data_IF_873769578190
#
_entry.id   IF_873769578190
#
_cell.length_a   1.000
_cell.length_b   1.000
_cell.length_c   1.000
_cell.angle_alpha   90.00
_cell.angle_beta   90.00
_cell.angle_gamma   90.00
#
_symmetry.space_group_name_H-M   'P 1'
#
loop_
_entity.id
_entity.type
_entity.pdbx_description
1 polymer ?
#
# COMPACT_ATOMS: atom_id res chain seq x y z
N UNK A 1 16.38 -63.23 19.15
CA UNK A 1 16.87 -62.15 19.02
C UNK A 1 16.27 -61.31 17.75
N UNK A 2 14.76 -61.16 18.20
CA UNK A 2 14.06 -60.45 16.95
C UNK A 2 14.73 -58.45 17.16
N UNK A 3 15.43 -58.72 16.12
CA UNK A 3 16.16 -57.00 15.71
C UNK A 3 14.67 -55.96 15.21
N UNK A 4 13.88 -55.20 16.43
CA UNK A 4 12.85 -54.39 16.00
C UNK A 4 13.63 -53.22 15.26
N UNK A 5 13.94 -52.89 13.77
CA UNK A 5 14.15 -51.83 13.44
C UNK A 5 13.02 -50.85 13.52
N UNK A 6 13.29 -49.56 14.57
CA UNK A 6 12.43 -49.02 14.72
C UNK A 6 12.82 -47.73 13.68
N UNK A 7 11.98 -48.02 12.51
CA UNK A 7 12.32 -47.34 11.68
C UNK A 7 11.76 -46.12 12.11
N UNK A 8 12.13 -45.15 12.27
CA UNK A 8 12.24 -43.73 12.69
C UNK A 8 11.94 -43.10 11.08
N UNK A 9 10.33 -42.70 11.10
CA UNK A 9 10.09 -42.00 9.94
C UNK A 9 10.15 -40.74 10.88
N UNK A 10 11.22 -40.11 10.14
CA UNK A 10 11.08 -38.90 10.01
C UNK A 10 9.81 -38.26 9.15
N UNK A 11 9.15 -38.08 9.57
CA UNK A 11 8.32 -37.17 9.21
C UNK A 11 8.48 -36.10 8.95
N UNK A 12 9.42 -35.08 8.12
CA UNK A 12 9.72 -34.08 7.44
C UNK A 12 9.12 -33.42 7.50
N UNK A 13 8.09 -32.58 8.24
CA UNK A 13 7.07 -32.00 8.43
C UNK A 13 7.98 -30.76 7.88
N UNK A 14 8.50 -30.69 6.55
CA UNK A 14 8.66 -29.39 5.24
C UNK A 14 7.53 -28.72 5.78
N UNK A 15 7.83 -27.94 7.05
CA UNK A 15 7.63 -26.95 7.67
C UNK A 15 8.02 -26.07 6.03
N UNK A 16 7.79 -25.47 5.04
CA UNK A 16 7.93 -24.27 4.31
C UNK A 16 7.45 -23.07 5.41
N UNK A 17 8.36 -23.12 6.22
CA UNK A 17 8.88 -21.83 6.71
C UNK A 17 9.38 -20.73 5.83
N UNK A 18 8.25 -20.27 5.05
CA UNK A 18 8.39 -18.93 4.59
C UNK A 18 8.92 -17.66 4.85
N UNK A 19 9.42 -18.00 5.52
CA UNK A 19 10.26 -17.17 6.64
C UNK A 19 10.72 -15.66 5.47
N UNK A 20 9.73 -15.16 5.41
CA UNK A 20 10.05 -13.84 4.55
C UNK A 20 10.37 -12.88 5.43
N UNK A 21 11.40 -11.92 5.35
CA UNK A 21 12.23 -11.48 6.80
C UNK A 21 11.15 -10.42 6.74
N UNK A 22 10.20 -9.82 6.15
CA UNK A 22 9.36 -8.84 6.25
C UNK A 22 8.12 -9.07 6.25
N UNK A 23 7.10 -9.24 6.91
CA UNK A 23 5.63 -9.08 6.95
C UNK A 23 4.93 -8.52 7.24
N UNK A 24 3.99 -7.60 6.82
CA UNK A 24 3.01 -6.77 7.60
C UNK A 24 2.40 -7.28 8.48
N UNK A 25 2.25 -6.34 9.89
CA UNK A 25 1.75 -6.58 10.74
C UNK A 25 -0.04 -7.12 10.94
N UNK A 26 -0.43 -6.29 10.26
CA UNK A 26 -1.76 -6.50 9.99
C UNK A 26 -2.60 -6.75 8.31
N UNK A 27 -3.05 -7.63 8.41
CA UNK A 27 -3.81 -7.56 7.05
C UNK A 27 -5.53 -7.28 7.09
N UNK A 28 -5.80 -6.24 6.44
CA UNK A 28 -7.04 -5.47 6.57
C UNK A 28 -7.77 -5.51 5.11
N UNK A 29 -8.78 -5.45 5.52
CA UNK A 29 -10.09 -5.38 4.87
C UNK A 29 -10.59 -4.02 5.59
N UNK A 30 -11.21 -2.83 4.57
CA UNK A 30 -11.71 -1.92 5.38
C UNK A 30 -13.13 -1.71 4.57
N UNK A 31 -14.02 -1.63 5.34
CA UNK A 31 -15.51 -1.17 4.90
C UNK A 31 -15.55 0.44 5.23
N UNK A 32 -15.62 1.53 4.47
CA UNK A 32 -16.19 2.99 4.59
C UNK A 32 -17.40 3.68 4.22
N UNK A 33 -17.91 4.12 4.45
CA UNK A 33 -18.62 5.66 4.10
C UNK A 33 -18.60 6.92 3.39
N UNK A 34 -17.25 6.87 3.52
CA UNK A 34 -16.96 7.25 2.57
C UNK A 34 -16.61 9.41 3.09
N UNK A 35 -16.58 9.34 4.37
CA UNK A 35 -16.52 10.48 5.03
C UNK A 35 -14.65 10.89 4.92
N UNK A 36 -14.98 12.25 5.23
CA UNK A 36 -13.77 12.94 5.42
C UNK A 36 -12.36 12.16 6.17
N UNK A 37 -12.99 11.90 7.45
CA UNK A 37 -11.95 11.30 8.45
C UNK A 37 -11.39 9.58 7.89
N UNK A 38 -12.22 9.28 7.57
CA UNK A 38 -12.43 7.44 6.56
C UNK A 38 -11.41 8.10 5.45
N UNK A 39 -11.25 8.69 4.45
CA UNK A 39 -10.58 8.77 3.64
C UNK A 39 -9.34 9.43 4.32
N UNK A 40 -9.17 9.98 5.42
CA UNK A 40 -7.89 10.47 5.96
C UNK A 40 -7.27 9.16 6.20
N UNK A 41 -8.01 8.30 7.10
CA UNK A 41 -7.63 6.90 7.70
C UNK A 41 -7.40 5.84 6.88
N UNK A 42 -7.87 5.65 5.59
CA UNK A 42 -7.49 5.29 4.48
C UNK A 42 -5.95 5.35 3.58
N UNK A 43 -5.46 6.74 3.53
CA UNK A 43 -4.98 7.64 3.26
C UNK A 43 -3.46 7.61 4.32
N UNK A 44 -3.81 6.85 5.36
CA UNK A 44 -2.53 6.85 6.38
C UNK A 44 -2.20 5.32 6.59
N UNK A 45 -3.22 4.31 6.29
CA UNK A 45 -3.88 3.37 6.41
C UNK A 45 -2.60 2.84 5.22
N UNK A 46 -2.86 3.26 3.81
CA UNK A 46 -1.93 2.89 2.53
C UNK A 46 -0.44 3.69 3.18
N UNK A 47 -0.33 4.66 3.72
CA UNK A 47 0.94 4.53 4.05
C UNK A 47 2.26 3.85 4.58
N UNK A 48 1.60 3.06 5.39
CA UNK A 48 2.17 2.16 6.41
C UNK A 48 2.49 1.10 5.82
N UNK A 49 3.63 0.62 5.79
CA UNK A 49 4.33 -0.30 5.22
C UNK A 49 3.82 -1.98 6.10
N UNK A 50 3.47 -1.31 7.60
CA UNK A 50 3.01 -2.33 8.53
C UNK A 50 1.97 -2.63 8.31
N UNK A 51 1.17 -2.15 7.73
CA UNK A 51 -0.52 -2.40 7.41
C UNK A 51 -0.49 -2.96 5.77
N UNK A 52 -1.50 -3.94 5.22
CA UNK A 52 -1.63 -4.68 3.97
C UNK A 52 -3.25 -4.36 4.01
N UNK A 53 -3.90 -3.33 3.08
CA UNK A 53 -5.04 -3.50 2.42
C UNK A 53 -5.51 -3.94 1.87
N UNK A 54 -6.01 -5.44 1.60
CA UNK A 54 -6.43 -6.97 1.20
C UNK A 54 -7.45 -6.30 0.06
N UNK A 55 -8.22 -5.26 0.45
CA UNK A 55 -9.30 -4.51 -0.40
C UNK A 55 -10.23 -3.42 0.74
N UNK A 56 -11.29 -2.81 -0.05
CA UNK A 56 -11.83 -1.55 0.38
C UNK A 56 -13.18 -1.70 0.20
N UNK A 57 -14.20 -2.00 1.07
CA UNK A 57 -16.03 -2.04 0.72
C UNK A 57 -16.41 -0.39 0.68
N UNK A 58 -17.37 -0.31 0.20
CA UNK A 58 -18.07 0.95 0.79
C UNK A 58 -19.99 0.75 0.98
N UNK A 59 -20.05 1.07 1.85
CA UNK A 59 -21.50 1.20 2.57
C UNK A 59 -22.05 2.60 2.57
N UNK A 60 -23.11 2.59 2.72
CA UNK A 60 -23.90 4.02 2.55
C UNK A 60 -23.88 4.47 4.33
N UNK A 61 -23.39 6.13 4.28
CA UNK A 61 -23.45 6.85 5.61
C UNK A 61 -23.06 8.02 6.17
N UNK A 62 -21.69 8.65 5.31
CA UNK A 62 -21.54 9.90 5.05
C UNK A 62 -22.04 10.08 3.84
N UNK A 63 -21.80 9.26 2.97
CA UNK A 63 -22.19 9.42 1.44
C UNK A 63 -22.77 7.87 1.18
N UNK A 64 -23.30 8.27 0.31
CA UNK A 64 -24.12 6.81 -0.80
C UNK A 64 -23.08 5.88 -0.99
N UNK A 65 -22.91 4.69 -0.97
CA UNK A 65 -21.77 3.50 -1.01
C UNK A 65 -21.24 3.58 -2.38
N UNK A 66 -22.17 4.19 -3.49
CA UNK A 66 -21.81 4.49 -5.42
C UNK A 66 -20.97 6.04 -4.78
N UNK A 67 -21.11 6.89 -3.72
CA UNK A 67 -20.30 8.10 -3.83
C UNK A 67 -19.31 7.53 -3.15
N UNK A 68 -19.22 7.56 -2.27
CA UNK A 68 -17.82 6.43 -1.27
C UNK A 68 -17.42 5.78 -2.43
N UNK A 69 -17.71 4.91 -2.95
CA UNK A 69 -16.85 4.50 -4.34
C UNK A 69 -16.08 5.05 -4.95
N UNK A 70 -16.62 6.17 -5.71
CA UNK A 70 -16.04 6.94 -6.60
C UNK A 70 -14.49 7.47 -5.77
N UNK A 71 -15.25 7.97 -4.62
CA UNK A 71 -14.11 9.16 -3.81
C UNK A 71 -12.83 7.63 -3.60
N UNK A 72 -13.13 6.82 -2.88
CA UNK A 72 -12.27 5.64 -2.56
C UNK A 72 -11.24 5.34 -3.92
N UNK A 73 -11.93 5.47 -4.92
CA UNK A 73 -11.44 5.03 -6.07
C UNK A 73 -10.45 5.78 -6.43
N UNK A 74 -10.70 7.00 -7.01
CA UNK A 74 -10.31 8.39 -7.29
C UNK A 74 -8.84 8.39 -5.94
N UNK A 75 -8.99 8.22 -4.97
CA UNK A 75 -8.02 8.28 -4.12
C UNK A 75 -6.59 7.52 -4.36
N UNK A 76 -7.30 6.29 -4.61
CA UNK A 76 -6.62 4.64 -4.95
C UNK A 76 -5.59 5.15 -6.15
N UNK A 77 -6.20 5.71 -7.09
CA UNK A 77 -6.07 5.85 -8.86
C UNK A 77 -4.99 7.39 -8.76
N UNK A 78 -5.39 8.11 -7.73
CA UNK A 78 -4.25 9.41 -7.60
C UNK A 78 -2.87 9.19 -6.77
N UNK A 79 -2.66 7.80 -6.33
CA UNK A 79 -1.58 6.85 -5.14
C UNK A 79 -1.12 6.15 -6.10
N UNK A 80 -1.75 5.91 -6.94
CA UNK A 80 -1.12 4.57 -8.10
C UNK A 80 -1.25 2.99 -7.79
N UNK A 81 -2.45 3.13 -6.54
CA UNK A 81 -2.86 1.82 -5.95
C UNK A 81 -4.38 0.92 -6.75
N UNK A 82 -3.96 0.98 -8.28
CA UNK A 82 -5.57 0.80 -8.86
C UNK A 82 -6.00 -0.53 -8.36
N UNK A 83 -4.51 -1.42 -7.90
CA UNK A 83 -4.83 -2.74 -8.19
C UNK A 83 -5.22 -3.35 -6.42
N UNK A 84 -5.75 -2.38 -5.67
CA UNK A 84 -6.26 -2.61 -4.69
C UNK A 84 -8.22 -2.68 -5.00
N UNK A 85 -8.69 -3.95 -5.11
CA UNK A 85 -9.94 -4.18 -5.52
C UNK A 85 -11.07 -3.28 -4.20
N UNK A 86 -11.90 -2.77 -5.48
CA UNK A 86 -13.10 -1.58 -4.50
C UNK A 86 -14.10 -2.58 -4.73
N UNK A 87 -14.95 -2.92 -3.80
CA UNK A 87 -16.31 -3.13 -3.29
C UNK A 87 -17.59 -2.01 -3.17
N UNK A 88 -18.72 -1.87 -3.85
CA UNK A 88 -19.75 -1.30 -2.98
C UNK A 88 -20.89 -2.26 -2.74
N UNK A 89 -21.82 -1.48 -1.93
CA UNK A 89 -22.88 -1.73 -1.32
C UNK A 89 -24.33 -1.90 -2.85
N UNK A 90 -24.44 -2.71 -2.83
CA UNK A 90 -25.44 -2.85 -4.41
C UNK A 90 -27.21 -2.85 -3.60
N UNK A 91 -27.47 -3.34 -2.34
CA UNK A 91 -28.37 -3.63 -1.54
C UNK A 91 -29.79 -2.34 -1.50
N UNK A 92 -29.08 -1.00 -1.87
CA UNK A 92 -29.63 0.19 -2.35
C UNK A 92 -30.25 0.73 -0.42
N UNK A 93 -30.24 0.36 0.59
CA UNK A 93 -30.68 0.29 1.90
C UNK A 93 -30.54 1.77 2.56
N UNK A 94 -29.35 2.54 1.81
CA UNK A 94 -29.04 4.19 2.31
C UNK A 94 -30.12 4.90 2.03
N UNK A 95 -30.45 5.53 3.35
CA UNK A 95 -31.56 6.45 3.44
C UNK A 95 -31.30 7.93 4.01
N UNK A 96 -30.37 8.03 4.54
CA UNK A 96 -29.41 9.46 4.74
C UNK A 96 -29.28 10.49 3.84
N UNK A 97 -29.06 11.67 4.31
CA UNK A 97 -28.59 12.49 3.20
C UNK A 97 -27.36 12.66 3.23
N UNK A 98 -26.62 12.77 2.08
CA UNK A 98 -24.97 12.11 2.51
C UNK A 98 -24.92 14.07 2.65
N UNK A 99 -23.36 13.99 2.75
CA UNK A 99 -22.76 15.30 4.17
C UNK A 99 -22.33 16.06 2.52
N UNK A 100 -22.70 17.25 2.60
CA UNK A 100 -22.37 17.77 1.48
C UNK A 100 -20.81 18.15 1.43
N UNK A 101 -20.42 18.45 2.69
CA UNK A 101 -18.59 18.85 2.41
C UNK A 101 -17.88 17.55 2.13
N UNK A 102 -18.79 16.31 2.76
CA UNK A 102 -17.95 14.53 2.13
C UNK A 102 -18.24 14.90 0.87
N UNK A 103 -19.07 15.57 0.19
CA UNK A 103 -19.45 14.90 -1.21
C UNK A 103 -18.79 15.90 -1.97
N UNK A 104 -18.36 16.94 -1.43
CA UNK A 104 -17.45 18.25 -2.53
C UNK A 104 -16.03 18.24 -2.50
N UNK A 105 -15.60 17.01 -1.29
CA UNK A 105 -14.07 17.00 -0.83
C UNK A 105 -13.66 16.18 -2.15
N UNK A 106 -12.50 16.66 -3.59
CA UNK A 106 -11.82 15.85 -4.13
C UNK A 106 -10.36 15.12 -3.37
N UNK A 107 -10.43 13.25 -3.80
CA UNK A 107 -9.43 13.00 -3.17
C UNK A 107 -8.06 12.20 -4.22
N UNK A 108 -9.16 12.73 -5.84
CA UNK A 108 -8.11 12.04 -6.81
C UNK A 108 -9.31 12.41 -8.40
N UNK A 109 -8.87 12.19 -9.56
CA UNK A 109 -9.85 12.49 -10.39
C UNK A 109 -10.89 11.55 -10.66
N UNK A 110 -12.04 12.03 -10.85
CA UNK A 110 -12.89 11.09 -10.47
C UNK A 110 -13.94 11.23 -11.83
N UNK A 111 -13.20 11.36 -12.68
CA UNK A 111 -13.81 10.92 -14.57
C UNK A 111 -13.44 9.51 -14.55
N UNK A 112 -14.60 9.22 -15.48
CA UNK A 112 -14.54 7.38 -15.55
C UNK A 112 -14.70 6.41 -14.77
N UNK A 113 -14.89 6.96 -13.27
CA UNK A 113 -14.92 5.85 -12.47
C UNK A 113 -16.51 5.93 -12.38
N UNK A 114 -17.11 4.23 -12.76
CA UNK A 114 -18.28 3.97 -12.49
C UNK A 114 -18.78 2.97 -11.80
N UNK A 115 -19.80 3.93 -10.47
CA UNK A 115 -20.50 3.46 -9.50
C UNK A 115 -21.18 1.97 -9.66
N UNK A 116 -22.11 2.07 -10.98
CA UNK A 116 -23.33 1.47 -10.94
C UNK A 116 -22.55 0.05 -11.67
N UNK A 117 -21.32 -0.17 -12.26
CA UNK A 117 -21.03 -1.32 -12.65
C UNK A 117 -19.83 -1.91 -11.57
N UNK A 118 -19.87 -1.14 -10.30
CA UNK A 118 -18.86 -2.10 -9.68
C UNK A 118 -19.11 -3.24 -8.70
N UNK A 119 -18.22 -4.01 -8.59
CA UNK A 119 -18.20 -5.18 -7.89
C UNK A 119 -19.19 -5.10 -6.44
N UNK A 120 -19.93 -5.98 -6.09
CA UNK A 120 -20.57 -6.32 -4.80
C UNK A 120 -19.88 -6.15 -3.89
N UNK A 121 -19.94 -5.37 -2.54
CA UNK A 121 -19.07 -6.30 -1.36
C UNK A 121 -19.01 -7.38 -0.87
N UNK A 122 -19.70 -8.08 -0.63
CA UNK A 122 -19.79 -9.57 -0.81
C UNK A 122 -18.58 -10.09 -1.85
N UNK A 123 -18.98 -10.06 -2.77
CA UNK A 123 -17.77 -10.75 -3.85
C UNK A 123 -16.48 -10.63 -3.65
N UNK A 124 -16.11 -9.19 -3.13
CA UNK A 124 -14.83 -8.85 -3.02
C UNK A 124 -14.35 -9.62 -1.67
N UNK A 125 -15.11 -9.22 -0.82
CA UNK A 125 -14.89 -10.05 1.07
C UNK A 125 -14.59 -11.70 0.46
N UNK A 126 -15.24 -12.29 0.08
CA UNK A 126 -15.41 -13.74 -0.22
C UNK A 126 -13.97 -13.97 -1.25
N UNK A 127 -13.98 -12.92 -2.53
CA UNK A 127 -12.90 -13.21 -3.17
C UNK A 127 -11.43 -13.36 -2.13
N UNK A 128 -10.85 -12.20 -1.36
CA UNK A 128 -10.21 -11.82 -0.32
C UNK A 128 -9.77 -13.25 0.76
N UNK A 129 -10.81 -13.11 1.18
CA UNK A 129 -11.02 -14.36 2.31
C UNK A 129 -10.63 -15.78 2.13
N UNK A 130 -10.66 -15.81 0.76
CA UNK A 130 -10.70 -16.97 0.06
C UNK A 130 -8.97 -17.62 -0.93
N UNK A 131 -8.19 -16.33 -0.70
CA UNK A 131 -7.01 -15.76 -1.25
C UNK A 131 -6.03 -15.80 -0.51
N UNK A 132 -6.43 -14.97 0.71
CA UNK A 132 -5.36 -14.91 1.48
C UNK A 132 -5.20 -16.03 2.89
N UNK A 133 -4.28 -16.63 3.37
CA UNK A 133 -4.36 -17.33 4.49
C UNK A 133 -3.71 -16.94 6.19
N UNK A 134 -3.22 -15.67 6.12
CA UNK A 134 -3.46 -15.36 7.35
C UNK A 134 -4.46 -14.04 8.10
N UNK A 135 -4.91 -14.33 9.15
CA UNK A 135 -5.75 -13.57 9.89
C UNK A 135 -5.86 -12.18 9.39
N UNK A 136 -7.57 -11.68 9.32
CA UNK A 136 -7.87 -10.35 8.92
C UNK A 136 -7.94 -9.84 9.94
N UNK A 137 -8.00 -8.76 10.10
CA UNK A 137 -8.52 -7.70 11.02
C UNK A 137 -9.73 -6.96 9.96
N UNK A 138 -10.81 -6.60 10.05
CA UNK A 138 -11.96 -6.27 9.41
C UNK A 138 -11.95 -4.91 10.05
N UNK A 139 -11.60 -4.36 9.34
CA UNK A 139 -11.55 -2.41 9.79
C UNK A 139 -13.23 -1.72 9.26
N UNK A 140 -13.88 -1.36 10.12
CA UNK A 140 -15.25 -0.54 9.96
C UNK A 140 -15.01 0.82 10.49
N UNK A 141 -15.02 1.90 9.56
CA UNK A 141 -14.84 3.22 9.46
C UNK A 141 -16.20 3.86 9.27
N UNK A 142 -17.01 2.76 8.86
CA UNK A 142 -18.67 3.19 9.11
C UNK A 142 -19.83 2.12 9.94
N UNK A 143 -20.63 2.23 9.04
CA UNK A 143 -22.04 1.42 10.00
C UNK A 143 -21.50 -0.41 10.01
N UNK A 144 -21.91 -1.65 10.57
CA UNK A 144 -21.95 -2.30 10.51
C UNK A 144 -22.41 -3.15 9.36
N UNK A 145 -22.91 -2.72 8.65
CA UNK A 145 -24.18 -3.16 7.75
C UNK A 145 -23.16 -4.23 7.24
N UNK A 146 -22.63 -3.68 5.78
CA UNK A 146 -21.49 -4.06 5.37
C UNK A 146 -20.58 -5.88 6.41
N UNK A 147 -20.20 -5.78 7.30
CA UNK A 147 -19.93 -6.90 8.31
C UNK A 147 -20.75 -7.78 8.71
N UNK A 148 -21.71 -7.51 9.20
CA UNK A 148 -23.35 -8.09 9.53
C UNK A 148 -23.69 -8.99 7.93
N UNK A 149 -23.46 -8.28 6.86
CA UNK A 149 -23.65 -9.01 5.73
C UNK A 149 -23.02 -10.09 4.75
N UNK A 150 -21.75 -9.85 5.48
CA UNK A 150 -20.92 -11.02 5.14
C UNK A 150 -20.87 -11.93 6.44
N UNK A 151 -20.80 -12.04 7.41
CA UNK A 151 -20.88 -12.62 8.23
C UNK A 151 -21.97 -13.84 7.84
N UNK A 152 -23.57 -13.22 7.50
CA UNK A 152 -24.16 -14.18 7.00
C UNK A 152 -24.28 -14.78 5.76
N UNK A 153 -23.36 -14.64 4.74
CA UNK A 153 -23.52 -15.10 3.09
C UNK A 153 -22.18 -15.12 3.22
N UNK A 154 -20.83 -15.37 3.94
CA UNK A 154 -19.43 -15.74 3.90
C UNK A 154 -19.20 -16.53 4.83
N UNK A 155 -19.47 -17.90 4.58
CA UNK A 155 -19.20 -19.27 5.20
C UNK A 155 -18.26 -19.02 6.33
N UNK A 156 -16.60 -18.66 5.71
CA UNK A 156 -15.49 -18.48 6.17
C UNK A 156 -15.17 -17.18 6.96
N UNK A 157 -15.94 -16.18 6.95
CA UNK A 157 -15.97 -15.31 7.70
C UNK A 157 -15.38 -14.87 9.40
N UNK A 158 -16.22 -14.99 9.86
CA UNK A 158 -15.97 -15.43 11.13
C UNK A 158 -14.82 -16.77 11.79
N UNK A 159 -14.12 -17.83 10.56
CA UNK A 159 -13.07 -18.70 10.71
C UNK A 159 -11.92 -17.55 10.68
N UNK A 160 -12.17 -16.71 9.19
CA UNK A 160 -11.02 -16.05 8.73
C UNK A 160 -10.97 -14.29 9.72
N UNK A 161 -11.63 -14.07 10.07
CA UNK A 161 -11.65 -12.45 10.56
C UNK A 161 -11.19 -12.81 12.06
N UNK A 162 -10.58 -12.05 12.24
CA UNK A 162 -9.95 -12.53 13.63
C UNK A 162 -10.38 -11.38 15.09
N UNK A 163 -10.77 -10.22 14.29
CA UNK A 163 -11.43 -9.20 14.89
C UNK A 163 -11.58 -8.35 14.27
N UNK A 164 -12.71 -7.61 14.55
CA UNK A 164 -13.23 -6.13 14.48
C UNK A 164 -12.72 -5.08 14.91
N UNK A 165 -12.19 -4.22 14.07
CA UNK A 165 -11.72 -2.79 14.58
C UNK A 165 -12.85 -1.74 14.00
N UNK A 166 -13.54 -1.37 14.92
CA UNK A 166 -14.54 -0.05 14.70
C UNK A 166 -14.11 0.99 15.42
N UNK A 167 -14.36 2.16 14.38
CA UNK A 167 -13.96 3.72 14.55
C UNK A 167 -15.45 3.99 15.65
N UNK A 168 -15.18 4.61 16.69
CA UNK A 168 -16.83 5.25 17.50
C UNK A 168 -16.43 6.35 17.87
N UNK A 169 -17.40 7.03 18.00
CA UNK A 169 -17.20 8.47 18.88
C UNK A 169 -16.55 8.70 19.94
N UNK A 170 -16.81 10.00 20.30
CA UNK A 170 -16.09 10.46 21.72
C UNK A 170 -16.88 9.90 22.76
N UNK A 171 -18.10 10.03 22.86
CA UNK A 171 -19.50 9.55 23.27
C UNK A 171 -19.50 8.10 23.70
N UNK A 172 -18.58 7.22 22.73
CA UNK A 172 -18.96 5.83 23.16
C UNK A 172 -19.49 5.08 22.05
N UNK A 173 -19.44 3.91 21.41
CA UNK A 173 -20.02 3.31 20.20
C UNK A 173 -21.21 3.36 20.02
N UNK A 174 -22.31 3.39 21.45
CA UNK A 174 -23.68 3.21 21.21
C UNK A 174 -24.41 4.30 21.23
N UNK A 175 -23.63 5.22 21.07
CA UNK A 175 -24.16 6.57 20.75
C UNK A 175 -23.97 7.31 19.69
N UNK A 176 -23.00 6.74 18.51
CA UNK A 176 -22.05 7.20 17.99
C UNK A 176 -22.75 7.29 16.34
N UNK A 177 -22.14 8.03 15.54
CA UNK A 177 -22.65 8.04 14.37
C UNK A 177 -23.38 6.87 13.25
N UNK A 178 -22.23 6.06 13.32
CA UNK A 178 -21.61 4.79 12.98
C UNK A 178 -22.87 3.45 13.37
N UNK A 179 -23.14 3.74 14.50
CA UNK A 179 -24.10 2.97 15.00
C UNK A 179 -25.35 3.47 14.99
N UNK A 180 -25.85 5.08 14.93
CA UNK A 180 -27.05 5.24 14.50
C UNK A 180 -27.72 5.17 13.01
N UNK A 181 -26.56 4.90 12.23
CA UNK A 181 -26.53 4.13 10.78
C UNK A 181 -27.52 3.16 10.27
N UNK A 182 -26.91 2.23 11.07
CA UNK A 182 -27.47 0.39 10.86
C UNK A 182 -27.36 0.06 12.85
N UNK A 183 -28.42 0.62 13.15
CA UNK A 183 -28.65 0.27 14.90
C UNK A 183 -28.73 -1.41 14.69
N UNK A 184 -29.94 -1.56 13.95
CA UNK A 184 -30.07 -3.29 13.93
C UNK A 184 -28.98 -4.24 13.18
N UNK A 185 -27.85 -3.92 12.53
CA UNK A 185 -26.95 -4.59 12.10
C UNK A 185 -25.61 -4.56 13.80
N UNK A 186 -25.50 -3.18 14.15
CA UNK A 186 -24.52 -3.02 14.97
C UNK A 186 -25.00 -3.59 16.19
N UNK A 187 -26.08 -3.74 16.71
CA UNK A 187 -26.51 -4.53 17.83
C UNK A 187 -26.53 -6.35 17.45
N UNK A 188 -26.78 -6.60 16.65
CA UNK A 188 -26.87 -8.09 15.95
C UNK A 188 -25.14 -8.65 15.89
N UNK A 189 -24.31 -6.96 15.21
CA UNK A 189 -22.83 -8.14 15.02
C UNK A 189 -22.18 -7.90 16.82
N UNK A 190 -22.72 -7.35 17.73
CA UNK A 190 -22.09 -6.48 19.07
C UNK A 190 -22.41 -8.39 19.69
N UNK A 191 -23.33 -8.96 19.28
CA UNK A 191 -23.80 -10.36 19.65
C UNK A 191 -22.91 -11.67 19.38
N UNK A 192 -22.30 -11.16 18.34
CA UNK A 192 -21.23 -12.39 17.98
C UNK A 192 -20.08 -12.71 18.55
N UNK A 193 -19.81 -13.80 18.44
CA UNK A 193 -18.26 -14.22 19.31
C UNK A 193 -16.83 -14.01 18.47
N UNK A 194 -17.18 -12.65 17.05
CA UNK A 194 -15.82 -12.10 16.80
C UNK A 194 -15.18 -11.35 17.96
N UNK A 195 -14.00 -11.26 18.41
CA UNK A 195 -13.76 -10.12 19.15
C UNK A 195 -13.93 -8.63 18.26
N UNK A 196 -14.32 -7.90 19.23
CA UNK A 196 -14.07 -6.06 18.66
C UNK A 196 -13.24 -5.45 19.27
N UNK A 197 -12.59 -4.59 18.47
CA UNK A 197 -11.65 -3.73 18.84
C UNK A 197 -12.34 -2.12 18.84
N UNK A 198 -12.70 -1.52 20.21
CA UNK A 198 -13.79 -0.26 19.46
C UNK A 198 -12.75 0.84 19.65
N UNK A 199 -12.51 1.71 18.77
CA UNK A 199 -11.32 2.72 18.50
C UNK A 199 -12.22 3.91 18.60
N UNK A 200 -12.58 4.73 19.87
CA UNK A 200 -12.87 6.35 19.94
C UNK A 200 -12.32 7.21 19.63
N UNK A 201 -12.77 7.93 18.72
CA UNK A 201 -12.14 9.36 18.65
C UNK A 201 -11.67 9.89 19.59
N UNK A 202 -10.58 11.43 19.20
CA UNK A 202 -10.71 12.23 20.08
C UNK A 202 -11.25 12.73 20.34
N UNK A 203 -10.97 13.44 22.08
CA UNK A 203 -12.43 14.28 22.59
C UNK A 203 -11.82 15.61 22.75
N UNK A 204 -12.80 16.54 22.97
CA UNK A 204 -12.81 17.90 22.36
C UNK A 204 -11.65 18.33 23.63
N UNK A 205 -11.44 17.73 24.61
CA UNK A 205 -11.07 17.89 25.72
C UNK A 205 -9.15 17.91 25.04
N UNK A 206 -9.12 16.95 24.51
CA UNK A 206 -8.13 16.42 24.03
C UNK A 206 -7.43 17.60 22.83
N UNK A 207 -8.11 18.27 22.26
CA UNK A 207 -7.75 18.99 21.52
C UNK A 207 -8.34 18.85 19.80
N UNK A 208 -7.45 19.02 19.06
CA UNK A 208 -7.64 18.91 17.70
C UNK A 208 -6.25 17.87 17.15
N UNK A 209 -6.95 16.66 16.15
CA UNK A 209 -5.79 16.05 15.94
C UNK A 209 -4.62 16.96 14.37
N UNK A 210 -5.47 17.59 13.89
CA UNK A 210 -4.29 18.66 13.38
C UNK A 210 -4.44 19.99 13.35
N UNK A 211 -3.43 20.31 14.52
CA UNK A 211 -2.88 21.57 14.60
C UNK A 211 -1.99 22.12 13.39
N UNK A 212 -1.82 23.70 13.43
CA UNK A 212 -1.28 24.15 12.67
C UNK A 212 0.29 23.78 13.16
N UNK A 213 0.57 23.36 14.13
CA UNK A 213 2.11 22.37 13.65
C UNK A 213 2.01 21.10 13.08
N UNK A 214 1.24 20.26 13.20
CA UNK A 214 1.01 19.03 12.37
C UNK A 214 1.15 19.01 11.25
N UNK A 215 -0.36 20.40 10.46
CA UNK A 215 0.12 20.55 9.20
C UNK A 215 1.06 21.30 8.57
N UNK A 216 1.83 21.96 9.30
CA UNK A 216 2.98 22.42 8.79
C UNK A 216 4.00 21.18 8.66
N UNK A 217 4.29 20.25 10.02
CA UNK A 217 5.19 19.38 9.56
C UNK A 217 4.92 18.31 8.73
N UNK A 218 3.99 18.43 8.26
CA UNK A 218 3.45 17.18 7.23
C UNK A 218 3.45 17.80 6.26
N UNK A 219 3.75 18.96 5.41
CA UNK A 219 3.77 19.59 4.51
C UNK A 219 5.43 19.46 4.05
N UNK A 220 6.18 19.02 5.21
CA UNK A 220 7.55 18.95 4.85
C UNK A 220 7.89 17.22 4.55
N UNK A 221 6.59 16.79 4.89
CA UNK A 221 7.37 15.30 4.68
C UNK A 221 6.73 14.94 3.23
N UNK A 222 7.95 14.24 2.51
CA UNK A 222 7.69 14.13 1.48
C UNK A 222 7.62 12.60 0.85
N UNK A 223 6.31 12.31 1.19
CA UNK A 223 5.44 11.25 0.46
C UNK A 223 4.31 11.80 -0.18
N UNK A 224 3.62 11.02 -1.04
CA UNK A 224 2.09 10.92 -1.86
C UNK A 224 1.20 11.01 -0.60
N UNK A 225 1.20 10.23 0.28
CA UNK A 225 0.09 10.46 1.54
C UNK A 225 -0.10 11.95 2.40
N UNK A 226 1.25 12.02 2.79
CA UNK A 226 1.19 13.20 3.42
C UNK A 226 1.12 14.40 2.54
N UNK A 227 1.65 14.41 1.29
CA UNK A 227 1.02 15.57 0.55
C UNK A 227 -0.71 15.29 0.19
N UNK A 228 -1.48 14.16 0.17
CA UNK A 228 -2.43 14.26 -0.08
C UNK A 228 -3.25 14.98 1.24
N UNK A 229 -2.97 14.29 2.28
CA UNK A 229 -3.67 15.09 3.23
C UNK A 229 -3.45 16.68 3.57
N UNK A 230 -2.19 17.00 3.53
CA UNK A 230 -1.56 18.71 3.38
C UNK A 230 -2.15 19.10 2.56
N UNK A 231 -2.62 18.81 1.23
CA UNK A 231 -3.14 19.32 0.03
C UNK A 231 -5.07 19.68 0.40
N UNK A 232 -5.28 18.80 0.92
CA UNK A 232 -6.64 19.28 1.43
C UNK A 232 -6.75 20.24 2.88
N UNK A 233 -5.84 20.32 3.39
CA UNK A 233 -5.94 21.85 4.48
C UNK A 233 -5.56 22.58 3.80
N UNK A 234 -5.03 22.57 2.38
CA UNK A 234 -4.73 23.94 1.55
C UNK A 234 -5.74 24.64 0.65
N UNK A 235 -7.14 23.71 0.88
CA UNK A 235 -8.22 24.12 0.38
C UNK A 235 -9.35 25.34 1.26
N UNK A 236 -9.67 26.20 0.82
CA UNK A 236 -10.08 27.25 1.73
C UNK A 236 -11.67 26.04 2.65
N UNK A 237 -12.18 25.77 1.62
CA UNK A 237 -13.60 25.25 2.36
C UNK A 237 -13.00 24.03 3.55
N UNK A 238 -12.09 23.33 2.97
CA UNK A 238 -11.56 22.48 4.70
C UNK A 238 -10.98 22.87 5.72
N UNK A 239 -10.57 24.49 5.29
CA UNK A 239 -9.71 25.45 6.42
C UNK A 239 -11.06 25.80 6.89
N UNK A 240 -11.90 26.39 6.79
CA UNK A 240 -13.25 26.74 6.99
C UNK A 240 -14.17 25.82 8.15
N UNK A 241 -14.05 24.52 7.83
CA UNK A 241 -14.90 23.28 7.88
C UNK A 241 -13.90 22.97 10.00
N UNK A 242 -15.20 23.22 10.28
CA UNK A 242 -14.34 23.01 12.01
C UNK A 242 -13.95 21.44 12.21
N UNK A 243 -14.74 20.86 11.70
CA UNK A 243 -14.63 19.31 11.44
C UNK A 243 -13.51 18.59 10.88
N UNK A 244 -13.04 19.13 10.02
CA UNK A 244 -11.38 19.06 9.15
C UNK A 244 -10.53 19.21 10.23
N UNK A 245 -10.62 19.27 11.76
CA UNK A 245 -9.22 18.99 12.35
C UNK A 245 -9.66 17.86 13.64
N UNK A 246 -10.56 17.59 13.52
CA UNK A 246 -10.71 16.50 14.57
C UNK A 246 -9.75 14.99 14.04
N UNK A 247 -9.26 14.76 14.98
CA UNK A 247 -9.17 13.23 15.21
C UNK A 247 -10.20 11.79 15.62
N UNK A 248 -10.67 11.65 14.46
CA UNK A 248 -12.08 10.69 14.06
C UNK A 248 -11.10 9.28 13.80
N UNK A 249 -11.60 9.18 12.56
CA UNK A 249 -11.18 7.51 12.18
C UNK A 249 -9.88 7.52 12.31
N UNK A 250 -9.10 8.40 11.92
CA UNK A 250 -7.30 8.26 12.03
C UNK A 250 -7.16 7.12 13.42
N UNK A 251 -7.73 7.60 13.83
CA UNK A 251 -7.49 6.93 15.57
C UNK A 251 -7.05 5.32 15.46
N UNK A 252 -8.15 4.94 14.16
CA UNK A 252 -7.80 3.52 13.71
C UNK A 252 -6.12 3.10 13.57
N UNK A 253 -6.05 3.74 12.45
CA UNK A 253 -5.11 3.92 11.79
C UNK A 253 -3.81 4.02 13.16
N UNK A 254 -3.72 5.02 13.95
CA UNK A 254 -3.04 5.36 15.10
C UNK A 254 -2.84 3.81 15.64
N UNK A 255 -4.04 3.44 16.48
CA UNK A 255 -4.38 2.36 17.22
C UNK A 255 -3.51 1.03 16.95
N UNK A 256 -3.56 0.79 15.43
CA UNK A 256 -2.71 -0.30 15.07
C UNK A 256 -1.57 -0.56 14.84
N UNK A 257 -1.18 0.39 14.90
CA UNK A 257 0.50 1.38 15.18
C UNK A 257 0.92 0.72 16.80
N UNK A 258 0.04 1.75 17.20
CA UNK A 258 0.63 2.66 18.35
C UNK A 258 -0.37 2.02 19.62
N UNK A 259 -0.86 0.60 20.42
CA UNK A 259 -2.20 0.69 20.76
C UNK A 259 -1.56 1.54 22.32
N UNK A 260 -0.55 1.26 22.50
CA UNK A 260 -0.16 2.08 24.17
C UNK A 260 -0.42 3.26 23.82
N UNK A 261 -0.46 4.10 22.79
CA UNK A 261 -0.96 5.25 22.99
C UNK A 261 -2.73 5.34 23.88
N UNK A 262 -3.30 4.61 23.67
CA UNK A 262 -5.05 3.87 24.15
C UNK A 262 -4.86 3.37 25.75
N UNK A 263 -5.59 4.25 26.37
CA UNK A 263 -6.65 3.14 27.49
C UNK A 263 -7.40 2.08 26.92
N UNK A 264 -6.95 1.17 27.60
CA UNK A 264 -8.29 0.08 27.34
C UNK A 264 -9.10 -0.41 28.00
N UNK A 265 -10.39 -0.73 27.89
CA UNK A 265 -11.10 -0.93 29.08
C UNK A 265 -11.61 -2.63 27.99
N UNK A 266 -11.77 -3.56 28.46
CA UNK A 266 -12.08 -4.82 27.70
C UNK A 266 -13.42 -5.19 28.86
N UNK A 267 -14.47 -5.55 27.82
CA UNK A 267 -15.43 -6.16 28.62
C UNK A 267 -16.19 -7.73 27.82
N UNK A 268 -15.41 -8.74 28.27
CA UNK A 268 -15.45 -10.03 27.53
C UNK A 268 -14.31 -9.93 26.20
N UNK A 269 -15.46 -9.91 25.01
CA UNK A 269 -14.88 -9.89 23.57
C UNK A 269 -14.73 -8.66 22.73
N UNK A 270 -15.43 -7.58 23.80
CA UNK A 270 -15.47 -6.30 23.08
C UNK A 270 -14.28 -5.43 24.07
N UNK A 271 -13.30 -4.99 23.46
CA UNK A 271 -12.27 -3.76 23.90
C UNK A 271 -12.63 -2.32 23.30
N UNK A 272 -12.88 -0.82 24.70
CA UNK A 272 -12.93 0.04 23.67
C UNK A 272 -11.68 0.61 24.57
N UNK A 273 -11.36 1.63 23.35
CA UNK A 273 -9.74 1.56 23.37
C UNK A 273 -9.69 3.43 22.99
N UNK A 274 -9.46 4.53 24.36
CA UNK A 274 -10.01 5.62 24.29
C UNK A 274 -8.22 6.00 24.38
N UNK A 275 -8.20 7.30 23.49
CA UNK A 275 -6.85 7.84 23.22
C UNK A 275 -6.32 8.51 24.44
N UNK A 276 -5.47 8.37 24.82
CA UNK A 276 -4.69 9.14 26.30
C UNK A 276 -3.32 9.65 25.97
N UNK A 277 -2.76 9.44 25.18
CA UNK A 277 -2.12 10.42 24.60
C UNK A 277 -1.76 11.36 23.35
N UNK A 278 -2.36 12.52 23.56
CA UNK A 278 -2.24 13.73 22.56
C UNK A 278 -1.41 13.45 21.42
N UNK A 279 -0.24 13.72 22.48
CA UNK A 279 0.93 14.49 21.58
C UNK A 279 1.57 13.03 21.33
N UNK A 280 1.60 11.89 21.69
CA UNK A 280 2.17 11.00 21.26
C UNK A 280 1.03 10.50 19.53
N UNK A 281 -0.27 10.59 19.35
CA UNK A 281 -0.86 10.32 18.84
C UNK A 281 -0.07 10.91 17.53
N UNK A 282 -0.16 12.49 17.57
CA UNK A 282 0.07 13.70 16.58
C UNK A 282 1.44 12.87 16.08
N UNK A 283 2.49 12.72 16.83
CA UNK A 283 3.67 12.73 16.24
C UNK A 283 3.74 11.02 15.15
N UNK A 284 2.63 10.19 15.97
CA UNK A 284 2.64 9.06 15.28
C UNK A 284 2.06 9.12 14.31
N UNK A 285 0.90 10.28 13.88
CA UNK A 285 0.22 10.17 12.44
C UNK A 285 1.34 10.73 11.65
N UNK A 286 2.55 11.65 11.79
CA UNK A 286 3.54 12.04 11.06
C UNK A 286 4.26 11.10 10.69
N UNK A 287 4.96 10.30 11.59
CA UNK A 287 5.67 8.58 11.56
C UNK A 287 4.72 7.63 10.78
N UNK A 288 3.27 7.55 10.60
CA UNK A 288 2.58 6.50 9.79
C UNK A 288 2.73 7.40 8.34
N UNK A 289 2.75 8.42 8.05
CA UNK A 289 2.42 8.87 6.87
C UNK A 289 4.14 8.92 6.04
N UNK A 290 4.99 9.21 7.15
CA UNK A 290 6.24 8.99 6.28
C UNK A 290 6.62 7.30 5.62
N UNK A 291 5.57 6.69 6.09
CA UNK A 291 6.21 5.02 5.98
C UNK A 291 6.80 4.41 7.22
N UNK A 292 7.38 5.47 8.32
CA UNK A 292 8.43 4.45 9.32
C UNK A 292 7.49 3.17 9.75
N UNK A 293 8.81 1.99 9.73
CA UNK A 293 8.15 0.82 10.55
C UNK A 293 7.89 0.56 11.98
N UNK A 294 7.16 0.50 12.58
CA UNK A 294 7.41 0.03 14.37
C UNK A 294 8.76 -0.99 14.55
N UNK A 295 8.63 -2.02 13.64
CA UNK A 295 9.90 -3.44 13.54
C UNK A 295 10.87 -2.55 12.76
N UNK A 296 12.07 -2.73 13.17
CA UNK A 296 13.27 -2.76 11.84
C UNK A 296 14.31 -3.88 12.17
N UNK A 297 14.14 -4.15 10.55
CA UNK A 297 14.90 -5.24 9.87
C UNK A 297 16.55 -5.07 8.98
N UNK A 298 16.63 -3.48 8.77
CA UNK A 298 17.69 -3.13 8.50
C UNK A 298 19.50 -2.95 8.69
N UNK A 299 20.13 -3.22 8.60
CA UNK A 299 21.06 -3.26 9.01
C UNK A 299 21.27 -1.37 8.85
N UNK A 300 21.13 -0.86 7.73
CA UNK A 300 21.58 0.41 7.28
C UNK A 300 20.47 1.56 7.72
N UNK A 301 20.36 2.44 8.38
CA UNK A 301 19.34 3.29 9.13
C UNK A 301 18.61 4.16 7.51
N UNK A 302 19.29 4.92 6.65
CA UNK A 302 19.20 5.64 5.77
C UNK A 302 20.29 5.68 4.72
N UNK A 303 20.32 5.66 2.96
CA UNK A 303 21.24 5.99 2.63
C UNK A 303 21.24 7.31 2.25
N UNK A 304 22.86 8.27 2.48
CA UNK A 304 22.97 9.17 2.50
C UNK A 304 21.59 10.08 1.23
N UNK A 305 21.33 11.35 1.52
CA UNK A 305 20.83 11.85 0.47
C UNK A 305 21.48 13.63 0.38
N UNK A 306 22.94 13.55 0.89
CA UNK A 306 23.82 14.50 0.60
C UNK A 306 24.53 14.21 -0.83
N UNK A 307 23.87 15.16 -1.51
CA UNK A 307 24.75 14.86 -2.84
C UNK A 307 26.29 14.67 -3.34
N UNK A 308 27.49 15.19 -1.81
CA UNK A 308 28.52 15.07 -1.86
C UNK A 308 29.34 13.53 -1.56
N UNK A 309 28.28 12.53 -1.07
CA UNK A 309 28.74 11.03 -1.05
C UNK A 309 28.63 10.39 -2.30
N UNK A 310 28.10 10.96 -3.24
CA UNK A 310 28.24 10.60 -4.45
C UNK A 310 29.07 11.10 -5.78
N UNK A 311 29.45 10.27 -6.42
CA UNK A 311 30.63 11.00 -7.60
C UNK A 311 29.82 12.01 -8.60
N UNK A 312 30.55 13.27 -9.35
CA UNK A 312 30.55 14.15 -8.98
C UNK A 312 29.30 14.23 -10.45
N UNK A 313 29.53 13.17 -11.38
CA UNK A 313 28.64 12.87 -12.41
C UNK A 313 26.82 12.44 -12.60
N UNK A 314 26.88 11.98 -10.90
CA UNK A 314 25.60 11.89 -10.48
C UNK A 314 24.71 12.58 -9.56
N UNK A 315 25.94 13.34 -8.78
CA UNK A 315 25.71 14.53 -7.59
C UNK A 315 24.67 15.40 -7.94
N UNK A 316 24.56 15.91 -9.22
CA UNK A 316 23.48 17.17 -9.51
C UNK A 316 22.07 16.35 -9.81
N UNK A 317 22.12 15.65 -10.21
CA UNK A 317 21.23 14.33 -10.34
C UNK A 317 19.75 13.68 -8.80
N UNK A 318 21.10 13.61 -8.32
CA UNK A 318 20.31 12.87 -6.40
C UNK A 318 19.26 13.97 -5.90
N UNK A 319 19.11 14.88 -5.99
CA UNK A 319 18.66 15.58 -5.38
C UNK A 319 17.10 15.43 -6.04
N UNK A 320 17.02 15.65 -7.60
CA UNK A 320 15.95 15.58 -8.19
C UNK A 320 15.52 14.45 -8.72
N UNK A 321 16.17 13.51 -8.78
CA UNK A 321 15.17 11.88 -8.68
C UNK A 321 14.59 11.65 -7.50
N UNK A 322 15.57 12.14 -6.31
CA UNK A 322 14.44 11.92 -4.43
C UNK A 322 13.26 12.81 -4.96
N UNK A 323 13.10 14.13 -5.48
CA UNK A 323 12.11 15.01 -4.80
C UNK A 323 11.12 14.71 -6.08
N UNK A 324 11.54 14.11 -7.43
CA UNK A 324 10.43 13.34 -8.58
C UNK A 324 10.15 12.02 -8.33
N UNK A 325 10.91 11.10 -7.75
CA UNK A 325 10.46 9.23 -7.68
C UNK A 325 10.47 8.78 -5.89
N UNK A 326 10.92 9.18 -5.14
CA UNK A 326 10.87 9.46 -3.86
C UNK A 326 12.21 8.81 -3.50
N UNK A 327 12.44 8.18 -2.20
CA UNK A 327 13.88 7.81 -1.53
C UNK A 327 13.67 6.69 -2.17
N UNK A 328 12.67 5.71 -1.95
CA UNK A 328 12.73 4.13 -2.20
C UNK A 328 13.48 4.22 -3.36
N UNK A 329 13.05 4.79 -4.69
CA UNK A 329 13.31 4.43 -5.68
C UNK A 329 15.05 5.07 -5.79
N UNK A 330 15.61 5.92 -4.74
CA UNK A 330 17.11 6.50 -4.88
C UNK A 330 17.73 5.40 -4.40
N UNK A 331 17.11 4.76 -2.77
CA UNK A 331 17.88 3.57 -2.25
C UNK A 331 17.78 2.45 -2.95
N UNK A 332 16.65 2.05 -3.80
CA UNK A 332 16.42 1.12 -4.58
C UNK A 332 17.61 0.80 -6.07
N UNK A 333 17.29 2.15 -6.45
CA UNK A 333 18.70 2.25 -7.66
C UNK A 333 20.34 2.67 -7.04
N UNK A 334 20.46 3.00 -6.24
CA UNK A 334 21.89 2.92 -5.50
C UNK A 334 22.39 1.73 -5.45
N UNK A 335 21.49 0.88 -4.33
CA UNK A 335 21.73 -0.76 -4.46
C UNK A 335 21.87 -1.37 -5.26
N UNK A 336 20.74 -1.60 -6.27
CA UNK A 336 20.81 -2.47 -7.57
C UNK A 336 22.07 -2.17 -8.35
N UNK A 337 22.54 -0.74 -8.48
CA UNK A 337 23.86 -0.34 -9.54
C UNK A 337 24.86 -1.04 -8.23
N UNK A 338 24.88 -0.87 -7.14
CA UNK A 338 25.80 -1.50 -6.55
C UNK A 338 26.38 -3.14 -6.82
N UNK A 339 24.79 -4.05 -6.52
CA UNK A 339 24.90 -4.80 -6.80
C UNK A 339 25.29 -5.59 -8.26
N UNK A 340 24.91 -4.71 -9.33
CA UNK A 340 25.10 -4.80 -10.84
C UNK A 340 26.85 -4.33 -10.84
N UNK A 341 27.66 -3.99 -10.35
CA UNK A 341 29.06 -3.37 -9.87
C UNK A 341 28.96 -2.48 -11.02
N UNK A 342 28.08 -2.05 -12.00
CA UNK A 342 28.11 -0.42 -12.71
C UNK A 342 26.59 0.44 -13.13
N UNK A 343 26.66 1.27 -13.12
CA UNK A 343 25.46 2.17 -13.35
C UNK A 343 24.79 1.64 -14.93
N UNK A 344 23.82 0.57 -14.74
CA UNK A 344 23.09 -0.01 -15.98
C UNK A 344 21.78 0.36 -16.52
N UNK A 345 21.49 0.83 -17.32
CA UNK A 345 20.04 1.58 -17.44
C UNK A 345 19.10 0.12 -17.45
N UNK A 346 19.40 -1.18 -17.64
CA UNK A 346 18.28 -1.60 -17.83
C UNK A 346 18.42 -1.90 -16.53
N UNK A 347 19.28 -1.92 -15.45
CA UNK A 347 19.06 -2.60 -14.16
C UNK A 347 17.67 -1.25 -13.49
N UNK A 348 18.28 0.12 -14.15
CA UNK A 348 17.56 1.09 -13.10
C UNK A 348 15.59 0.98 -13.94
N UNK A 349 15.57 0.36 -15.09
CA UNK A 349 14.55 0.07 -15.77
C UNK A 349 13.98 -0.59 -14.78
N UNK A 350 14.73 -1.83 -14.60
CA UNK A 350 13.88 -2.89 -13.74
C UNK A 350 13.62 -2.34 -11.58
N UNK A 351 14.75 -1.40 -11.48
CA UNK A 351 13.96 -0.84 -10.15
C UNK A 351 12.45 -0.33 -10.51
N UNK A 352 12.71 0.56 -11.41
CA UNK A 352 11.50 1.61 -11.52
C UNK A 352 10.18 0.42 -12.10
N UNK A 353 10.52 -0.59 -12.43
CA UNK A 353 9.26 -1.79 -12.57
C UNK A 353 8.85 -1.79 -11.27
N UNK A 354 9.60 -2.56 -10.90
CA UNK A 354 9.15 -3.16 -9.41
C UNK A 354 8.88 -2.23 -8.43
N UNK A 355 8.95 -1.08 -8.03
CA UNK A 355 8.73 -0.16 -7.35
C UNK A 355 7.09 0.25 -8.17
N UNK A 356 6.89 0.38 -9.37
CA UNK A 356 5.53 0.42 -9.73
C UNK A 356 4.45 -0.65 -9.88
N UNK A 357 4.99 -1.97 -9.88
CA UNK A 357 4.41 -2.89 -9.45
C UNK A 357 4.19 -2.99 -7.53
N UNK A 358 5.00 -2.68 -7.07
CA UNK A 358 4.58 -2.38 -5.24
C UNK A 358 3.62 -1.50 -5.45
N UNK A 359 3.65 -0.33 -5.99
CA UNK A 359 2.66 0.44 -6.09
C UNK A 359 1.28 0.24 -6.47
N UNK A 360 1.02 -0.85 -7.87
CA UNK A 360 -0.24 -1.20 -7.67
C UNK A 360 -0.80 -1.78 -7.39
N UNK A 361 -0.40 -2.38 -7.05
CA UNK A 361 -1.03 -3.94 -5.38
C UNK A 361 -0.55 -3.22 -4.15
N UNK A 362 -0.42 -2.06 -3.78
CA UNK A 362 0.33 -1.79 -2.29
C UNK A 362 0.99 -2.70 -1.93
N UNK A 363 1.76 -3.32 -2.22
CA UNK A 363 2.86 -4.05 -1.70
C UNK A 363 4.19 -3.54 -0.42
N UNK A 364 4.46 -4.07 0.22
CA UNK A 364 5.87 -4.19 0.29
C UNK A 364 7.52 -4.95 -0.20
N UNK A 365 8.35 -5.22 -0.05
CA UNK A 365 9.36 -5.99 -0.40
C UNK A 365 8.81 -7.62 -0.11
N UNK A 366 9.29 -8.65 -0.72
CA UNK A 366 8.90 -10.11 -0.47
C UNK A 366 7.30 -10.43 -0.23
N UNK A 367 6.87 -9.63 -0.68
CA UNK A 367 5.35 -9.96 -0.53
C UNK A 367 4.40 -10.67 -1.88
N UNK A 368 5.32 -10.74 -3.44
CA UNK A 368 4.61 -11.08 -4.43
C UNK A 368 5.50 -11.97 -5.64
N UNK A 369 5.11 -12.87 -6.28
CA UNK A 369 6.10 -13.63 -7.08
C UNK A 369 6.29 -12.87 -8.39
N UNK A 370 7.48 -12.63 -9.18
CA UNK A 370 8.10 -12.85 -10.47
C UNK A 370 8.39 -13.21 -11.40
N UNK A 371 7.92 -13.20 -12.55
CA UNK A 371 8.05 -14.32 -13.52
C UNK A 371 9.07 -13.48 -14.77
N UNK A 372 10.38 -13.04 -14.85
CA UNK A 372 10.89 -12.04 -15.85
C UNK A 372 11.00 -12.74 -17.22
N UNK A 373 10.66 -11.67 -17.87
CA UNK A 373 10.94 -12.36 -19.18
C UNK A 373 12.28 -11.67 -20.13
N UNK A 374 12.93 -10.81 -19.46
CA UNK A 374 14.08 -10.42 -19.66
C UNK A 374 15.34 -11.49 -19.88
N UNK A 375 15.55 -12.52 -19.54
CA UNK A 375 15.86 -13.64 -20.32
C UNK A 375 17.50 -13.28 -19.05
N UNK A 376 18.25 -14.02 -19.68
CA UNK A 376 19.79 -14.33 -18.94
C UNK A 376 21.05 -13.47 -19.74
N UNK A 377 20.67 -12.74 -20.42
CA UNK A 377 21.85 -12.07 -21.73
C UNK A 377 21.82 -10.67 -21.19
N UNK A 378 22.30 -10.01 -21.13
CA UNK A 378 23.44 -8.67 -21.43
C UNK A 378 22.56 -8.03 -22.89
N UNK A 379 22.32 -6.46 -22.64
CA UNK A 379 21.84 -5.72 -21.52
C UNK A 379 20.26 -6.05 -21.00
N UNK A 380 19.48 -6.89 -21.85
CA UNK A 380 18.22 -6.60 -21.13
C UNK A 380 18.00 -7.61 -20.18
N UNK A 381 18.73 -8.68 -19.67
CA UNK A 381 18.81 -9.29 -18.09
C UNK A 381 19.29 -8.36 -17.47
N UNK A 382 19.72 -7.46 -17.17
CA UNK A 382 20.50 -6.62 -16.34
C UNK A 382 18.95 -5.69 -15.74
N UNK A 383 17.94 -5.84 -16.20
CA UNK A 383 16.53 -5.75 -15.42
C UNK A 383 16.41 -6.60 -14.03
N UNK A 384 16.79 -7.35 -14.55
CA UNK A 384 16.69 -8.90 -12.89
C UNK A 384 17.40 -8.48 -11.86
N UNK A 385 18.33 -7.48 -11.73
CA UNK A 385 19.17 -7.06 -10.66
C UNK A 385 18.24 -5.41 -9.89
N UNK A 386 18.01 -5.15 -10.85
CA UNK A 386 16.95 -3.64 -10.00
C UNK A 386 15.81 -4.41 -9.54
N UNK A 387 14.76 -5.51 -10.48
CA UNK A 387 13.70 -5.92 -10.24
C UNK A 387 13.93 -6.97 -8.41
N UNK A 388 15.24 -7.65 -8.40
CA UNK A 388 15.32 -8.39 -7.31
C UNK A 388 15.56 -7.09 -6.05
N UNK A 389 16.17 -6.05 -6.27
CA UNK A 389 16.34 -5.32 -5.20
C UNK A 389 15.31 -4.10 -5.20
N UNK A 390 14.42 -3.74 -5.66
CA UNK A 390 13.13 -3.17 -5.61
C UNK A 390 11.72 -3.86 -4.99
N UNK A 391 12.18 -5.30 -5.46
CA UNK A 391 10.86 -6.16 -4.72
C UNK A 391 11.13 -7.36 -3.80
N UNK A 392 12.30 -7.00 -3.99
CA UNK A 392 12.78 -8.05 -3.04
C UNK A 392 12.37 -10.27 -3.69
N UNK A 393 11.82 -9.95 -4.59
CA UNK A 393 11.90 -10.92 -4.92
C UNK A 393 13.18 -11.83 -6.11
N UNK A 394 13.65 -12.65 -5.19
CA UNK A 394 15.09 -13.11 -5.56
C UNK A 394 14.79 -14.17 -5.66
N UNK A 395 15.89 -15.14 -6.10
CA UNK A 395 16.03 -16.55 -6.51
C UNK A 395 16.19 -17.64 -4.99
N UNK A 396 16.65 -16.41 -4.14
CA UNK A 396 17.41 -17.36 -2.80
C UNK A 396 15.93 -17.41 -1.91
N UNK A 397 14.81 -15.99 -2.10
CA UNK A 397 13.73 -16.64 -1.63
C UNK A 397 12.93 -17.12 -2.52
N UNK A 398 12.68 -17.56 -3.78
CA UNK A 398 12.26 -18.19 -4.43
C UNK A 398 11.03 -17.63 -5.36
N UNK A 399 11.08 -16.50 -5.08
CA UNK A 399 10.18 -15.62 -5.55
C UNK A 399 10.37 -14.82 -7.02
N UNK A 400 11.33 -15.12 -7.66
CA UNK A 400 11.59 -14.53 -8.63
C UNK A 400 12.17 -15.58 -9.60
N UNK A 401 11.54 -16.25 -10.93
CA UNK A 401 11.76 -16.82 -12.28
C UNK A 401 12.20 -16.22 -13.21
N UNK A 402 13.31 -16.63 -14.22
CA UNK A 402 13.88 -15.69 -14.95
C UNK A 402 13.52 -17.01 -16.01
N UNK A 403 12.54 -16.43 -17.30
CA UNK A 403 12.55 -17.00 -18.81
C UNK A 403 13.57 -16.74 -19.41
N UNK A 404 14.15 -18.23 -19.95
CA UNK A 404 15.51 -17.99 -21.39
C UNK A 404 14.27 -19.00 -22.74
N UNK A 405 13.23 -19.58 -22.15
CA UNK A 405 12.07 -20.38 -23.13
C UNK A 405 11.47 -19.50 -24.12
N UNK A 406 11.44 -18.43 -23.95
CA UNK A 406 10.33 -17.46 -24.88
C UNK A 406 10.83 -16.74 -25.73
N UNK A 407 10.52 -15.79 -26.40
CA UNK A 407 10.98 -14.63 -26.67
C UNK A 407 10.95 -13.40 -25.78
N UNK A 408 12.58 -12.93 -25.59
CA UNK A 408 12.76 -12.14 -24.54
C UNK A 408 12.31 -10.49 -24.70
N UNK A 409 11.91 -10.28 -23.89
CA UNK A 409 11.36 -8.92 -23.83
C UNK A 409 11.89 -7.86 -22.50
N UNK A 410 11.15 -6.85 -22.37
CA UNK A 410 11.37 -5.97 -21.10
C UNK A 410 10.07 -6.14 -20.44
N UNK A 411 9.48 -7.27 -19.99
CA UNK A 411 8.59 -7.65 -19.40
C UNK A 411 8.67 -8.47 -18.01
N UNK A 412 7.66 -8.38 -16.98
CA UNK A 412 7.60 -8.71 -15.99
C UNK A 412 5.96 -9.03 -15.38
N UNK A 413 5.79 -10.45 -15.15
CA UNK A 413 4.73 -10.79 -14.33
C UNK A 413 4.40 -10.85 -13.14
N UNK A 414 4.18 -10.39 -12.56
CA UNK A 414 3.92 -9.88 -10.97
C UNK A 414 2.41 -10.58 -10.09
N UNK A 415 2.26 -11.72 -9.52
CA UNK A 415 1.29 -12.08 -8.79
C UNK A 415 1.28 -11.73 -7.49
N UNK A 416 0.34 -11.29 -6.86
CA UNK A 416 -0.15 -10.88 -5.67
C UNK A 416 -1.32 -11.71 -4.96
N UNK A 417 -1.63 -12.53 -4.60
CA UNK A 417 -2.59 -13.49 -4.11
C UNK A 417 -2.94 -13.77 -5.22
N UNK A 418 -4.45 -13.90 -6.09
CA UNK A 418 -4.99 -13.97 -6.60
C UNK A 418 -5.00 -13.25 -7.72
N UNK A 419 -4.20 -11.88 -7.86
CA UNK A 419 -4.57 -11.23 -8.76
C UNK A 419 -3.07 -11.06 -9.52
N UNK A 420 -2.96 -10.77 -11.02
CA UNK A 420 -1.80 -11.21 -12.07
C UNK A 420 -1.85 -10.02 -12.65
N UNK A 421 -0.52 -9.10 -12.99
CA UNK A 421 -0.40 -8.48 -13.78
C UNK A 421 1.19 -8.81 -14.65
N UNK A 422 0.88 -8.17 -16.00
CA UNK A 422 2.46 -8.00 -16.58
C UNK A 422 2.59 -6.71 -16.83
N UNK A 423 4.30 -6.30 -16.30
CA UNK A 423 4.21 -4.67 -16.54
C UNK A 423 5.11 -4.76 -17.93
N UNK A 424 5.27 -4.12 -19.15
CA UNK A 424 6.15 -4.39 -19.83
C UNK A 424 6.87 -3.06 -20.22
N UNK A 425 8.01 -2.91 -20.72
CA UNK A 425 8.59 -1.40 -21.08
C UNK A 425 8.09 -0.72 -22.27
N UNK A 426 7.47 0.33 -22.42
CA UNK A 426 6.98 0.40 -23.64
C UNK A 426 7.74 0.82 -25.24
N UNK A 427 7.96 -0.12 -26.23
CA UNK A 427 8.11 -0.75 -27.14
C UNK A 427 9.23 0.94 -27.83
N UNK A 428 8.56 2.13 -27.45
CA UNK A 428 9.40 3.07 -28.56
C UNK A 428 10.41 3.45 -27.44
N UNK A 429 10.34 3.21 -26.08
CA UNK A 429 11.35 3.35 -25.01
C UNK A 429 12.92 1.98 -25.07
N UNK A 430 12.41 0.99 -25.21
CA UNK A 430 13.43 -0.53 -25.43
C UNK A 430 13.95 -0.25 -26.92
N UNK A 431 13.19 -0.05 -27.44
CA UNK A 431 13.81 0.68 -28.93
C UNK A 431 15.06 1.82 -28.80
N UNK A 432 14.64 2.93 -28.20
CA UNK A 432 15.47 3.53 -28.29
C UNK A 432 16.64 3.52 -27.07
N UNK A 433 16.50 2.31 -26.09
CA UNK A 433 17.89 2.22 -25.07
C UNK A 433 19.14 1.52 -25.95
N UNK A 434 17.88 0.78 -26.70
CA UNK A 434 18.48 -0.50 -27.40
C UNK A 434 19.62 -0.06 -28.66
N UNK A 435 18.65 0.92 -29.04
CA UNK A 435 19.60 1.68 -30.03
C UNK A 435 20.55 2.21 -29.79
N UNK A 436 20.61 3.28 -28.52
CA UNK A 436 21.53 3.84 -28.50
C UNK A 436 22.57 3.36 -27.78
N UNK A 437 22.44 2.33 -27.13
CA UNK A 437 23.73 1.44 -26.61
C UNK A 437 24.20 0.62 -27.90
N UNK A 438 23.50 -0.29 -28.70
CA UNK A 438 24.44 -0.65 -29.73
C UNK A 438 25.20 0.29 -30.67
N UNK A 439 24.79 2.05 -30.93
CA UNK A 439 25.15 2.77 -31.55
C UNK A 439 26.57 2.85 -31.22
N UNK A 440 26.67 2.93 -29.41
CA UNK A 440 27.76 3.49 -28.86
C UNK A 440 28.48 2.29 -28.92
N UNK A 441 28.31 0.78 -28.49
CA UNK A 441 29.25 -0.49 -28.87
C UNK A 441 29.35 -0.60 -30.21
N UNK A 442 29.02 0.09 -31.32
CA UNK A 442 29.44 -0.12 -32.80
C UNK A 442 30.58 0.56 -32.93
N UNK A 443 30.41 1.91 -32.29
CA UNK A 443 31.84 3.06 -32.55
C UNK A 443 32.72 2.96 -31.83
N UNK A 444 32.44 2.08 -30.55
CA UNK A 444 33.85 2.51 -29.58
C UNK A 444 33.99 1.05 -29.13
N UNK A 445 33.21 -0.05 -29.20
CA UNK A 445 33.51 -1.67 -28.18
C UNK A 445 33.64 -1.48 -26.97
N UNK A 446 32.94 -2.89 -26.60
CA UNK A 446 32.66 -3.11 -25.04
C UNK A 446 33.56 -2.83 -24.15
N UNK A 447 34.83 -3.47 -25.30
CA UNK A 447 36.22 -3.47 -24.09
C UNK A 447 36.89 -1.62 -23.95
N UNK A 448 35.82 -0.38 -24.37
CA UNK A 448 36.44 0.63 -24.47
C UNK A 448 36.07 1.45 -23.47
N UNK A 449 36.91 2.15 -22.73
CA UNK A 449 36.24 3.38 -21.55
C UNK A 449 35.19 4.07 -22.06
N UNK A 450 35.35 4.77 -23.02
CA UNK A 450 34.27 5.51 -23.88
C UNK A 450 32.57 4.68 -23.31
N UNK A 451 32.65 3.66 -23.97
CA UNK A 451 31.50 2.71 -23.90
C UNK A 451 31.13 3.21 -22.81
N UNK A 452 31.68 2.81 -21.61
CA UNK A 452 31.18 2.41 -20.19
C UNK A 452 30.69 3.83 -19.78
N UNK A 453 31.62 4.83 -19.95
CA UNK A 453 31.28 6.20 -19.79
C UNK A 453 30.08 6.94 -20.92
N UNK A 454 29.56 6.35 -21.64
CA UNK A 454 28.67 7.00 -22.50
C UNK A 454 27.51 6.26 -21.48
N UNK A 455 27.41 4.90 -21.56
CA UNK A 455 26.26 3.87 -21.14
C UNK A 455 26.31 4.97 -19.85
N UNK A 456 27.27 4.78 -18.40
CA UNK A 456 27.00 6.01 -16.90
C UNK A 456 25.83 7.11 -17.94
N UNK A 457 26.44 8.26 -18.56
CA UNK A 457 25.82 8.89 -18.75
C UNK A 457 24.33 9.14 -19.21
N UNK A 458 24.22 8.05 -19.99
CA UNK A 458 22.83 7.63 -19.93
C UNK A 458 22.17 7.72 -18.98
N UNK A 459 22.55 6.13 -18.67
CA UNK A 459 22.00 5.30 -17.61
C UNK A 459 21.27 6.53 -16.70
N UNK A 460 22.16 7.58 -15.96
CA UNK A 460 22.02 9.26 -15.10
C UNK A 460 20.86 9.82 -16.23
N UNK A 461 21.05 10.32 -16.71
CA UNK A 461 20.06 10.77 -18.13
C UNK A 461 18.21 10.29 -18.12
N UNK A 462 18.58 8.37 -18.29
CA UNK A 462 17.22 8.20 -18.03
C UNK A 462 16.76 7.40 -16.68
N UNK A 463 17.51 7.41 -15.81
CA UNK A 463 17.07 8.02 -14.25
C UNK A 463 16.56 8.60 -14.12
N UNK A 464 16.96 10.11 -14.54
CA UNK A 464 15.82 11.16 -14.09
C UNK A 464 15.16 11.43 -15.24
N UNK A 465 15.22 11.26 -16.61
CA UNK A 465 14.03 12.16 -17.40
C UNK A 465 12.90 10.58 -17.05
N UNK A 466 13.25 9.30 -16.78
CA UNK A 466 11.91 8.57 -17.15
C UNK A 466 10.85 8.26 -16.15
N UNK A 467 9.52 8.46 -15.93
CA UNK A 467 8.57 8.74 -15.11
C UNK A 467 8.39 6.87 -15.37
N UNK A 468 8.31 6.26 -14.15
CA UNK A 468 7.89 4.67 -13.64
C UNK A 468 6.22 4.75 -14.08
N UNK A 469 5.75 6.12 -14.22
CA UNK A 469 3.95 5.73 -14.32
C UNK A 469 3.46 6.15 -15.50
N UNK A 470 4.85 6.76 -16.31
CA UNK A 470 4.50 6.93 -18.10
C UNK A 470 5.10 5.75 -18.81
N UNK A 471 6.10 4.93 -18.32
CA UNK A 471 7.00 4.20 -19.23
C UNK A 471 6.37 3.04 -19.40
N UNK A 472 5.69 2.71 -19.02
CA UNK A 472 5.18 0.93 -18.74
C UNK A 472 3.56 0.73 -18.95
N UNK A 473 3.52 0.19 -19.95
CA UNK A 473 2.04 -1.06 -20.25
C UNK A 473 1.98 -1.83 -18.90
N UNK A 474 0.87 -1.46 -18.46
CA UNK A 474 0.33 -2.59 -17.48
C UNK A 474 -1.26 -3.05 -17.96
N UNK A 475 -1.17 -4.74 -17.95
CA UNK A 475 -2.00 -5.52 -18.35
C UNK A 475 -2.68 -6.61 -17.13
N UNK A 476 -3.95 -6.24 -16.68
CA UNK A 476 -4.18 -7.37 -15.75
C UNK A 476 -4.59 -8.57 -16.43
N UNK A 477 -3.66 -9.67 -15.77
CA UNK A 477 -4.02 -11.16 -16.03
C UNK A 477 -4.81 -11.72 -15.70
N UNK A 478 -6.15 -12.41 -16.31
CA UNK A 478 -6.98 -13.36 -15.83
C UNK A 478 -6.83 -14.57 -14.74
#
# INVERSE_FOLDING_TARGET
MKRTIITFILLLFVFTLHSHPWKPSHYVIIDTDGGIDDMRAITMLLASPDVRILGITTSGGALSAQNAYVKVKSLLNSLYHEGIPVGTDTDGRYRMKEMPFALQTVWGNEDGIDPINAPDNLSIISGLISAEKTKISFVCLGSMTTALRALRNIPDFSRQVKEIVWSADESGYLNGFNFKIDKDASEAMLKQEIPFRIVRSMSAQQGDLYTDELISALGKVKTPYAARISSFFNNEVSKSHRFSYFGTDEMVAVFLHYPSLFVNKANGIISESTPADPEGIRESTIRILKGETVQRNQVIKDLPQNPGFYYDDINPSVNEIISRYGIDEWTSGVLANELHRHLGTFAIIGVKMGIRAREYFNTGVDEFTAVSYAGSTPPLSCMNDGLQVSTGATPGHGLLTVRNDTILSPSVEFTYLNRKIRLTLKPEIANKITSELKEINFIYGLDSNIYWELVRKNTIKYWRDLDRHEIFEIEPLL
#
